data_IF_118487403411
#
_entry.id   IF_118487403411
#
_cell.length_a   1.000
_cell.length_b   1.000
_cell.length_c   1.000
_cell.angle_alpha   90.00
_cell.angle_beta   90.00
_cell.angle_gamma   90.00
#
_symmetry.space_group_name_H-M   'P 1'
#
loop_
_entity.id
_entity.type
_entity.pdbx_description
1 polymer ?
#
# COMPACT_ATOMS: atom_id res chain seq x y z
N UNK A 1 1.22 2.82 15.76
CA UNK A 1 1.27 3.86 14.65
C UNK A 1 -0.23 4.24 14.78
N UNK A 2 0.02 5.55 14.57
CA UNK A 2 -0.85 6.58 14.87
C UNK A 2 -1.96 6.86 13.83
N UNK A 3 -3.24 6.26 13.80
CA UNK A 3 -3.94 6.34 12.36
C UNK A 3 -4.00 7.84 11.51
N UNK A 4 -3.58 8.48 10.68
CA UNK A 4 -4.17 9.21 9.95
C UNK A 4 -4.95 8.95 8.90
N UNK A 5 -5.59 10.17 8.77
CA UNK A 5 -7.27 10.45 8.16
C UNK A 5 -6.68 11.62 7.10
N UNK A 6 -7.03 11.21 5.57
CA UNK A 6 -6.88 12.42 4.31
C UNK A 6 -8.73 12.88 4.07
N UNK A 7 -8.64 14.32 3.80
CA UNK A 7 -9.76 14.76 3.54
C UNK A 7 -9.60 14.86 1.89
N UNK A 8 -10.34 14.24 1.36
CA UNK A 8 -10.19 14.24 -0.49
C UNK A 8 -11.48 15.18 -0.78
N UNK A 9 -10.91 15.57 -1.96
CA UNK A 9 -12.01 16.28 -2.32
C UNK A 9 -11.95 15.81 -4.28
N UNK A 10 -13.25 15.12 -4.79
CA UNK A 10 -13.61 14.64 -6.12
C UNK A 10 -11.95 13.58 -6.70
N UNK A 11 -11.63 12.60 -5.03
CA UNK A 11 -10.58 12.07 -5.38
C UNK A 11 -9.30 12.20 -5.15
N UNK A 12 -8.99 13.95 -4.75
CA UNK A 12 -7.84 14.75 -4.87
C UNK A 12 -7.57 14.92 -2.87
N UNK A 13 -6.53 14.46 -2.88
CA UNK A 13 -6.22 14.47 -1.13
C UNK A 13 -6.01 16.25 -1.24
N UNK A 14 -6.80 16.75 -0.37
CA UNK A 14 -6.59 17.89 0.22
C UNK A 14 -6.01 18.51 1.30
N UNK A 15 -6.28 17.60 2.60
CA UNK A 15 -5.77 17.64 3.79
C UNK A 15 -5.35 16.31 4.59
N UNK A 16 -4.49 16.47 5.35
CA UNK A 16 -4.16 15.03 6.19
C UNK A 16 -4.35 15.49 7.26
N UNK A 17 -4.97 14.43 8.38
CA UNK A 17 -4.75 14.62 10.04
C UNK A 17 -4.85 13.54 10.98
N UNK A 18 -4.82 13.80 12.20
CA UNK A 18 -4.34 12.71 13.07
C UNK A 18 -5.57 11.99 13.89
N UNK A 19 -6.87 12.69 14.23
CA UNK A 19 -8.31 12.95 14.55
C UNK A 19 -9.37 12.48 13.03
N UNK A 20 -9.93 11.77 13.11
CA UNK A 20 -10.86 11.15 12.59
C UNK A 20 -11.88 12.43 12.47
N UNK A 21 -12.44 12.57 13.70
CA UNK A 21 -13.30 13.62 14.03
C UNK A 21 -12.93 14.85 13.69
N UNK A 22 -11.66 15.46 13.57
CA UNK A 22 -11.26 16.92 12.82
C UNK A 22 -11.39 16.86 12.11
N UNK A 23 -10.94 15.95 10.78
CA UNK A 23 -10.85 15.53 9.41
C UNK A 23 -12.29 15.60 8.96
N UNK A 24 -13.31 15.03 9.73
CA UNK A 24 -14.69 15.02 9.47
C UNK A 24 -15.50 16.33 9.67
N UNK A 25 -15.32 16.94 10.77
CA UNK A 25 -16.12 18.28 10.94
C UNK A 25 -14.97 19.32 9.58
N UNK A 26 -13.80 19.64 9.15
CA UNK A 26 -13.70 19.98 7.92
C UNK A 26 -14.07 19.78 6.77
N UNK A 27 -14.21 18.29 6.33
CA UNK A 27 -15.06 18.10 5.54
C UNK A 27 -16.21 18.76 5.23
N UNK A 28 -17.44 18.70 6.32
CA UNK A 28 -19.03 19.22 6.69
C UNK A 28 -18.39 20.68 5.91
N UNK A 29 -17.69 21.40 6.61
CA UNK A 29 -17.10 22.64 6.37
C UNK A 29 -16.96 23.23 4.98
N UNK A 30 -15.70 22.42 4.57
CA UNK A 30 -15.65 23.07 3.08
C UNK A 30 -16.81 22.65 2.62
N UNK A 31 -17.75 21.38 2.49
CA UNK A 31 -18.59 21.19 1.47
C UNK A 31 -19.87 22.07 1.60
N UNK A 32 -20.26 22.80 2.55
CA UNK A 32 -21.30 23.55 3.18
C UNK A 32 -20.62 24.94 2.47
N UNK A 33 -19.19 25.56 2.14
CA UNK A 33 -19.09 26.62 1.14
C UNK A 33 -18.45 26.12 0.29
N UNK A 34 -18.27 25.02 -0.35
CA UNK A 34 -18.31 24.72 -1.60
C UNK A 34 -19.13 24.52 -2.56
N UNK A 35 -20.05 23.37 -1.84
CA UNK A 35 -21.54 22.85 -2.28
C UNK A 35 -21.08 21.45 -2.89
N UNK A 36 -19.44 20.89 -2.98
CA UNK A 36 -18.69 19.82 -3.62
C UNK A 36 -18.41 18.61 -2.29
N UNK A 37 -19.02 17.49 -2.19
CA UNK A 37 -18.76 16.52 -1.70
C UNK A 37 -17.20 16.51 -1.23
N UNK A 38 -16.80 16.40 0.07
CA UNK A 38 -15.72 16.21 0.44
C UNK A 38 -15.65 14.45 1.46
N UNK A 39 -14.54 13.71 1.28
CA UNK A 39 -14.81 12.32 1.81
C UNK A 39 -13.30 12.25 2.43
N UNK A 40 -13.81 11.77 4.07
CA UNK A 40 -12.68 11.84 4.85
C UNK A 40 -12.37 9.62 4.64
N UNK A 41 -11.20 9.37 4.18
CA UNK A 41 -10.87 8.19 3.96
C UNK A 41 -9.11 7.90 5.59
N UNK A 42 -9.35 6.91 5.99
CA UNK A 42 -8.20 6.85 6.75
C UNK A 42 -6.85 6.38 5.78
N UNK A 43 -5.87 7.24 5.67
CA UNK A 43 -4.78 6.94 5.10
C UNK A 43 -4.14 5.62 5.74
N UNK A 44 -4.45 4.74 4.98
CA UNK A 44 -3.73 3.84 5.43
C UNK A 44 -1.99 4.45 4.98
N UNK A 45 -1.50 4.59 5.80
CA UNK A 45 0.07 4.92 5.56
C UNK A 45 0.88 3.82 4.67
N UNK A 46 1.02 3.67 3.45
CA UNK A 46 1.64 2.81 2.64
C UNK A 46 3.07 3.13 3.28
N UNK A 47 3.14 2.46 4.15
CA UNK A 47 4.87 2.43 5.06
C UNK A 47 5.32 2.71 3.79
N UNK A 48 6.32 3.72 4.04
CA UNK A 48 7.17 3.98 2.93
C UNK A 48 8.34 2.98 2.85
N UNK A 49 7.98 1.56 2.27
CA UNK A 49 8.49 0.31 1.92
C UNK A 49 9.47 0.85 0.95
N UNK A 50 10.50 1.55 1.08
CA UNK A 50 11.22 1.01 -0.12
C UNK A 50 12.59 0.03 -0.11
N UNK A 51 12.40 -0.69 1.15
CA UNK A 51 12.42 -1.98 1.04
C UNK A 51 12.28 -2.95 2.06
N UNK A 52 11.73 -4.12 1.69
CA UNK A 52 10.98 -5.06 2.79
C UNK A 52 11.18 -6.34 2.74
N UNK A 53 10.53 -7.72 3.56
CA UNK A 53 10.58 -8.73 2.97
C UNK A 53 9.14 -8.99 3.33
N UNK A 54 9.06 -10.89 2.33
CA UNK A 54 8.08 -10.77 2.13
C UNK A 54 7.82 -12.30 1.95
N UNK A 55 6.69 -13.31 2.17
CA UNK A 55 6.13 -14.67 1.87
C UNK A 55 5.11 -14.46 0.71
N UNK A 56 4.68 -15.01 -0.25
CA UNK A 56 4.05 -15.66 -0.93
C UNK A 56 2.76 -16.52 0.01
N UNK A 57 1.31 -15.74 -0.01
CA UNK A 57 0.31 -16.69 0.71
C UNK A 57 -0.38 -18.13 0.37
N UNK A 58 -0.83 -18.77 1.15
CA UNK A 58 -1.49 -19.98 0.85
C UNK A 58 -1.87 -19.60 -0.38
N UNK A 59 -2.65 -19.14 -0.52
CA UNK A 59 -3.25 -19.13 -2.15
C UNK A 59 -2.89 -18.86 -3.26
N UNK A 60 -1.66 -18.49 -2.90
CA UNK A 60 -0.60 -18.55 -4.10
C UNK A 60 -0.05 -19.81 -3.96
N UNK A 61 0.57 -20.18 -2.98
CA UNK A 61 1.29 -20.91 -3.35
C UNK A 61 0.65 -22.35 -3.56
N UNK A 62 -0.93 -22.87 -3.60
CA UNK A 62 -1.64 -23.60 -3.47
C UNK A 62 -2.04 -23.53 -5.43
N UNK A 63 -1.98 -22.68 -5.71
CA UNK A 63 -1.83 -23.01 -7.30
C UNK A 63 -0.60 -23.00 -8.17
N UNK A 64 0.33 -23.14 -7.37
CA UNK A 64 1.36 -23.10 -8.08
C UNK A 64 2.49 -24.87 -8.00
N UNK A 65 2.96 -25.56 -9.22
CA UNK A 65 3.78 -26.59 -8.76
C UNK A 65 4.64 -26.69 -7.97
N UNK A 66 5.56 -25.60 -7.56
CA UNK A 66 6.24 -25.29 -6.83
C UNK A 66 6.27 -24.73 -5.60
N UNK A 67 7.01 -25.74 -4.39
CA UNK A 67 6.89 -25.48 -3.11
C UNK A 67 7.50 -24.02 -2.38
N UNK A 68 6.49 -22.61 -2.26
CA UNK A 68 7.48 -21.59 -2.05
C UNK A 68 6.67 -21.77 -0.53
N UNK A 69 6.80 -22.46 0.50
CA UNK A 69 6.62 -22.12 1.53
C UNK A 69 7.77 -21.38 2.22
N UNK A 70 8.91 -22.25 2.48
CA UNK A 70 10.29 -21.73 2.59
C UNK A 70 10.65 -20.49 2.06
N UNK A 71 10.19 -20.17 1.45
CA UNK A 71 10.85 -19.11 0.01
C UNK A 71 10.49 -17.80 0.98
N UNK A 72 11.31 -16.84 0.88
CA UNK A 72 11.26 -15.25 1.01
C UNK A 72 12.29 -14.28 0.12
N UNK A 73 11.05 -13.36 -0.46
CA UNK A 73 11.23 -12.72 -1.15
C UNK A 73 11.48 -11.30 -0.38
N UNK A 74 12.16 -10.80 -1.03
CA UNK A 74 13.12 -9.01 -0.85
C UNK A 74 12.73 -8.19 -1.89
N UNK A 75 11.97 -7.08 -1.73
CA UNK A 75 12.01 -6.20 -2.46
C UNK A 75 12.36 -4.78 -2.18
N UNK A 76 12.85 -4.40 -3.26
CA UNK A 76 13.58 -2.88 -2.95
C UNK A 76 13.47 -1.93 -4.53
N UNK A 77 13.05 -0.80 -3.63
CA UNK A 77 12.75 0.70 -4.54
C UNK A 77 13.89 0.70 -5.34
N UNK A 78 13.53 0.96 -6.53
CA UNK A 78 14.79 1.54 -7.63
C UNK A 78 14.54 3.00 -7.80
N UNK A 79 15.40 3.25 -6.77
CA UNK A 79 15.91 4.65 -6.90
C UNK A 79 14.75 5.71 -6.27
N UNK A 80 14.16 6.74 -7.45
CA UNK A 80 12.88 7.24 -6.99
C UNK A 80 11.98 6.76 -8.34
N UNK A 81 12.83 5.65 -9.10
CA UNK A 81 11.32 5.46 -9.70
C UNK A 81 9.97 4.63 -8.88
N UNK A 82 8.98 4.68 -9.66
CA UNK A 82 7.95 4.13 -9.14
C UNK A 82 8.02 2.57 -9.64
N UNK A 83 9.59 1.92 -9.44
CA UNK A 83 9.57 0.20 -9.74
C UNK A 83 10.28 -0.57 -8.33
N UNK A 84 9.60 -1.84 -8.58
CA UNK A 84 10.29 -2.34 -7.40
C UNK A 84 11.37 -3.41 -7.78
N UNK A 85 12.66 -3.94 -7.54
CA UNK A 85 13.40 -5.22 -7.72
C UNK A 85 12.99 -6.02 -6.99
N UNK A 86 12.36 -7.22 -7.11
CA UNK A 86 11.99 -8.30 -6.19
C UNK A 86 12.99 -9.50 -6.46
N UNK A 87 13.98 -10.01 -5.67
CA UNK A 87 14.58 -11.12 -5.80
C UNK A 87 13.85 -12.46 -4.64
N UNK A 88 14.88 -13.20 -4.82
CA UNK A 88 14.19 -14.38 -3.56
C UNK A 88 15.47 -15.28 -3.17
N UNK A 89 15.55 -15.92 -2.20
CA UNK A 89 16.32 -16.75 -1.37
C UNK A 89 16.80 -18.11 -1.98
N UNK A 90 16.13 -18.42 -2.61
CA UNK A 90 15.92 -19.86 -3.20
C UNK A 90 16.37 -20.06 -5.06
N UNK A 91 16.04 -19.07 -5.35
CA UNK A 91 16.28 -18.53 -7.36
C UNK A 91 17.30 -17.51 -7.26
N UNK A 92 18.51 -17.57 -8.22
CA UNK A 92 18.85 -16.46 -9.05
C UNK A 92 18.13 -15.75 -9.60
N UNK A 93 16.70 -15.24 -9.59
CA UNK A 93 15.64 -14.92 -10.51
C UNK A 93 15.60 -13.47 -10.03
N UNK A 94 15.39 -12.23 -10.61
CA UNK A 94 15.05 -11.20 -10.24
C UNK A 94 14.31 -11.02 -11.12
N UNK A 95 12.60 -10.25 -10.45
CA UNK A 95 12.24 -9.90 -11.38
C UNK A 95 11.45 -8.36 -11.07
N UNK A 96 10.87 -7.02 -11.91
CA UNK A 96 10.47 -6.43 -11.67
C UNK A 96 8.69 -5.56 -11.44
N UNK A 97 8.70 -5.00 -10.51
CA UNK A 97 7.20 -4.67 -10.28
C UNK A 97 6.90 -3.27 -10.38
N UNK A 98 5.83 -2.47 -10.28
CA UNK A 98 5.40 -1.39 -10.38
C UNK A 98 5.31 -1.07 -9.07
N UNK A 99 5.03 0.23 -8.43
CA UNK A 99 4.54 -0.01 -7.34
C UNK A 99 3.21 0.37 -7.19
N UNK A 100 2.33 0.38 -7.79
CA UNK A 100 0.88 -0.18 -7.97
C UNK A 100 0.85 -1.23 -7.71
N UNK A 101 1.18 -2.56 -8.74
CA UNK A 101 1.31 -4.02 -8.38
C UNK A 101 2.07 -4.05 -7.00
N UNK A 102 3.08 -3.88 -6.45
CA UNK A 102 2.92 -4.38 -5.17
C UNK A 102 2.18 -3.34 -3.82
N UNK A 103 1.41 -2.46 -4.17
CA UNK A 103 0.52 -2.14 -3.25
C UNK A 103 -0.74 -3.15 -3.28
N UNK A 104 -1.17 -3.19 -4.67
CA UNK A 104 -2.58 -4.19 -4.80
C UNK A 104 -1.93 -5.52 -4.70
N UNK A 105 -1.09 -6.30 -4.34
CA UNK A 105 -0.40 -7.83 -3.91
C UNK A 105 -0.44 -7.31 -2.59
N UNK A 106 0.03 -6.31 -1.68
CA UNK A 106 0.20 -6.25 -0.51
C UNK A 106 -1.32 -5.66 0.40
N UNK A 107 -2.34 -5.16 -0.14
CA UNK A 107 -3.45 -5.11 0.06
C UNK A 107 -4.70 -5.91 -0.15
N UNK A 108 -4.17 -7.35 -1.33
CA UNK A 108 -5.22 -8.07 -1.65
C UNK A 108 -4.60 -9.64 -1.01
N UNK A 109 -3.60 -8.97 0.21
CA UNK A 109 -3.20 -10.46 0.95
C UNK A 109 -2.62 -11.30 0.08
N UNK A 110 -1.91 -10.57 -1.00
CA UNK A 110 -1.22 -11.94 -1.48
C UNK A 110 0.41 -11.87 -1.49
N UNK A 111 0.89 -10.96 -1.07
CA UNK A 111 2.12 -10.43 -0.59
C UNK A 111 2.17 -10.50 1.60
N UNK A 112 2.52 -11.08 1.83
CA UNK A 112 2.08 -11.28 3.47
C UNK A 112 3.96 -10.51 3.84
N UNK A 113 4.00 -9.66 4.39
CA UNK A 113 4.98 -8.41 5.18
C UNK A 113 5.53 -9.49 6.03
N UNK A 114 6.70 -9.73 5.97
CA UNK A 114 7.61 -10.31 7.41
C UNK A 114 8.30 -9.41 8.23
#
# INVERSE_FOLDING_TARGET
>A
MDKKYGLYCLGSLVNTYDDAIEAHNDAVFAQEESGVPHEVKEIKETTNLNHFKFKLSEKIQSKSDADFSRVVFEAKRRGNADLYDVTNNMYDEAFIYTKSNVDEYIKNGDWILI
#
